data_IF_868260323831
#
_entry.id   IF_868260323831
#
_cell.length_a   1.000
_cell.length_b   1.000
_cell.length_c   1.000
_cell.angle_alpha   90.00
_cell.angle_beta   90.00
_cell.angle_gamma   90.00
#
_symmetry.space_group_name_H-M   'P 1'
#
loop_
_entity.id
_entity.type
_entity.pdbx_description
1 polymer ?
#
# COMPACT_ATOMS: atom_id res chain seq x y z
N UNK A 1 21.19 -1.95 -0.73
CA UNK A 1 21.30 -0.72 -1.18
C UNK A 1 20.02 0.55 -0.52
N UNK A 2 18.93 -0.02 -0.31
CA UNK A 2 18.24 0.96 -0.10
C UNK A 2 18.65 1.53 1.20
N UNK A 3 18.58 0.31 2.48
CA UNK A 3 19.64 0.93 3.51
C UNK A 3 20.31 2.07 4.07
N UNK A 4 21.54 1.26 2.71
CA UNK A 4 22.77 2.40 2.48
C UNK A 4 22.20 3.48 1.95
N UNK A 5 21.41 3.85 1.27
CA UNK A 5 21.52 5.14 0.93
C UNK A 5 20.27 6.47 1.52
N UNK A 6 19.90 5.62 3.10
CA UNK A 6 18.60 6.46 3.89
C UNK A 6 19.33 7.09 4.96
N UNK A 7 20.74 7.30 4.58
CA UNK A 7 21.79 8.51 5.12
C UNK A 7 21.17 9.86 4.29
N UNK A 8 21.26 9.81 3.01
CA UNK A 8 21.22 10.81 1.71
C UNK A 8 19.79 11.08 1.13
N UNK A 9 19.04 10.18 1.50
CA UNK A 9 17.81 9.98 0.58
C UNK A 9 16.61 9.54 1.27
N UNK A 10 15.71 10.12 1.34
CA UNK A 10 14.09 9.36 1.55
C UNK A 10 13.86 8.36 1.00
N UNK A 11 14.25 6.94 1.38
CA UNK A 11 14.22 5.66 0.76
C UNK A 11 12.84 4.80 1.16
N UNK A 12 12.43 4.14 0.27
CA UNK A 12 11.11 3.03 0.68
C UNK A 12 10.80 1.96 -0.47
N UNK A 13 10.53 1.52 -0.12
CA UNK A 13 10.16 0.14 -1.26
C UNK A 13 8.88 -0.18 -0.84
N UNK A 14 7.62 -0.21 -1.99
CA UNK A 14 6.42 -1.03 -1.77
C UNK A 14 6.34 -1.74 -3.03
N UNK A 15 5.94 -3.30 -2.28
CA UNK A 15 6.08 -4.43 -3.30
C UNK A 15 4.42 -4.72 -2.89
N UNK A 16 3.75 -4.88 -4.15
CA UNK A 16 2.26 -5.78 -3.81
C UNK A 16 2.25 -6.87 -5.31
N UNK A 17 1.51 -7.95 -4.97
CA UNK A 17 1.55 -8.91 -5.83
C UNK A 17 0.50 -8.18 -7.16
N UNK A 18 0.26 -8.42 -7.96
CA UNK A 18 -0.83 -8.00 -9.29
C UNK A 18 -1.92 -9.09 -8.99
N UNK A 19 -1.79 -10.59 -8.54
CA UNK A 19 -2.74 -11.71 -8.47
C UNK A 19 -2.00 -12.77 -7.33
N UNK A 20 -3.11 -13.65 -7.08
CA UNK A 20 -2.62 -14.82 -6.12
C UNK A 20 -2.56 -16.15 -7.30
N UNK A 21 -2.34 -17.24 -6.81
CA UNK A 21 -2.50 -18.54 -7.60
C UNK A 21 -2.94 -19.48 -7.07
N UNK A 22 -3.64 -20.47 -7.35
CA UNK A 22 -4.75 -21.87 -6.97
C UNK A 22 -3.77 -23.23 -7.81
N UNK A 23 -3.15 -23.62 -6.55
CA UNK A 23 -2.18 -24.60 -6.53
C UNK A 23 -2.93 -26.40 -6.55
N UNK A 24 -4.24 -26.25 -6.66
CA UNK A 24 -4.99 -27.34 -6.99
C UNK A 24 -6.24 -27.59 -6.42
N UNK A 25 -6.47 -26.85 -5.27
CA UNK A 25 -7.65 -26.60 -4.75
C UNK A 25 -9.25 -26.97 -5.71
N UNK A 26 -9.77 -27.96 -4.79
CA UNK A 26 -10.79 -28.39 -5.54
C UNK A 26 -10.44 -28.34 -7.29
N UNK A 27 -9.16 -28.84 -7.52
CA UNK A 27 -9.12 -29.23 -8.96
C UNK A 27 -8.60 -27.93 -9.72
N UNK A 28 -8.76 -26.92 -9.07
CA UNK A 28 -8.93 -25.39 -9.95
C UNK A 28 -6.87 -25.09 -9.56
N UNK A 29 -6.08 -25.09 -10.98
CA UNK A 29 -4.42 -24.35 -10.89
C UNK A 29 -4.44 -23.48 -11.87
N UNK A 30 -3.70 -22.91 -11.73
CA UNK A 30 -2.85 -21.04 -11.61
C UNK A 30 -3.93 -20.44 -11.51
N UNK A 31 -3.73 -19.14 -12.39
CA UNK A 31 -5.43 -18.30 -11.84
C UNK A 31 -5.56 -17.59 -13.20
N UNK A 32 -6.53 -16.90 -13.40
CA UNK A 32 -7.23 -16.09 -14.45
C UNK A 32 -8.63 -16.57 -13.75
N UNK A 33 -9.31 -17.33 -13.02
CA UNK A 33 -10.53 -17.16 -12.49
C UNK A 33 -11.24 -15.93 -13.08
N UNK A 34 -12.54 -16.24 -13.59
CA UNK A 34 -13.43 -15.23 -13.13
C UNK A 34 -13.52 -14.41 -12.35
N UNK A 35 -13.62 -13.29 -12.06
CA UNK A 35 -13.21 -12.40 -10.35
C UNK A 35 -14.11 -13.00 -9.67
N UNK A 36 -15.58 -12.43 -10.20
CA UNK A 36 -16.60 -13.22 -9.01
C UNK A 36 -16.74 -14.64 -8.63
N UNK A 37 -15.98 -15.57 -8.92
CA UNK A 37 -16.04 -17.01 -8.70
C UNK A 37 -14.69 -16.99 -8.24
N UNK A 38 -13.62 -16.29 -8.25
CA UNK A 38 -12.28 -16.52 -8.30
C UNK A 38 -12.15 -16.69 -6.38
N UNK A 39 -11.50 -17.64 -6.14
CA UNK A 39 -10.54 -18.15 -4.61
C UNK A 39 -9.96 -16.92 -4.32
N UNK A 40 -10.18 -17.33 -2.59
CA UNK A 40 -9.01 -16.24 -1.94
C UNK A 40 -7.65 -16.46 -2.04
N UNK A 41 -7.30 -17.29 -3.03
CA UNK A 41 -5.80 -17.75 -3.07
C UNK A 41 -6.12 -16.99 -4.54
N UNK A 42 -6.59 -16.64 -5.42
CA UNK A 42 -6.15 -15.82 -6.44
C UNK A 42 -6.53 -14.56 -6.48
N UNK A 43 -7.21 -14.08 -5.24
CA UNK A 43 -7.46 -12.65 -4.90
C UNK A 43 -6.81 -11.65 -3.98
N UNK A 44 -6.76 -12.67 -2.76
CA UNK A 44 -6.25 -12.18 -1.76
C UNK A 44 -4.07 -12.16 -2.06
N UNK A 45 -3.61 -11.41 -2.17
CA UNK A 45 -1.99 -11.35 -2.53
C UNK A 45 -1.53 -10.22 -1.02
N UNK A 46 0.04 -10.50 -1.20
CA UNK A 46 0.69 -9.50 -0.65
C UNK A 46 0.62 -8.32 -0.69
N UNK A 47 1.04 -7.46 0.10
CA UNK A 47 2.06 -6.20 0.40
C UNK A 47 2.54 -6.28 1.52
N UNK A 48 3.88 -5.28 0.66
CA UNK A 48 4.92 -5.17 1.53
C UNK A 48 5.41 -3.53 1.81
N UNK A 49 5.67 -2.93 2.45
CA UNK A 49 5.94 -1.28 2.41
C UNK A 49 7.34 -1.57 3.50
N UNK A 50 8.33 -1.34 3.33
CA UNK A 50 9.93 -0.56 4.02
C UNK A 50 10.07 0.84 3.74
N UNK A 51 10.72 1.04 5.11
CA UNK A 51 10.96 2.65 4.72
C UNK A 51 12.04 2.78 5.84
N UNK A 52 12.79 4.04 4.90
CA UNK A 52 14.18 4.32 5.81
C UNK A 52 13.73 4.92 7.28
N UNK A 53 14.54 4.80 8.05
CA UNK A 53 14.43 5.44 9.31
C UNK A 53 13.61 6.37 9.47
N UNK A 54 14.24 7.36 9.14
CA UNK A 54 13.97 8.83 8.97
C UNK A 54 12.81 8.92 7.64
N UNK A 55 12.69 8.88 7.00
CA UNK A 55 11.91 8.47 5.89
C UNK A 55 10.43 8.63 6.15
N UNK A 56 9.73 8.08 7.19
CA UNK A 56 8.44 8.19 7.90
C UNK A 56 8.02 9.62 8.38
N UNK A 57 8.96 9.94 9.24
CA UNK A 57 9.35 11.03 10.17
C UNK A 57 8.89 12.49 9.41
N UNK A 58 9.81 12.66 8.39
CA UNK A 58 9.78 13.72 6.86
C UNK A 58 9.06 13.63 6.20
N UNK A 59 7.99 12.52 6.36
CA UNK A 59 6.57 12.27 5.47
C UNK A 59 6.00 12.64 6.52
N UNK A 60 5.55 13.04 7.57
CA UNK A 60 4.57 13.03 8.77
C UNK A 60 3.65 12.02 9.13
N UNK A 61 4.15 10.67 8.85
CA UNK A 61 3.72 9.63 8.82
C UNK A 61 4.33 8.70 10.32
N UNK A 62 3.18 8.50 10.91
CA UNK A 62 3.51 7.94 12.06
C UNK A 62 3.59 6.45 12.05
N UNK A 63 4.36 6.08 12.31
CA UNK A 63 4.62 4.53 12.19
C UNK A 63 3.77 3.25 12.62
N UNK A 64 3.42 3.98 13.92
CA UNK A 64 2.60 2.99 14.75
C UNK A 64 1.09 2.90 14.25
N UNK A 65 0.62 3.71 14.27
CA UNK A 65 -0.68 4.28 12.56
C UNK A 65 -0.62 3.14 11.61
N UNK A 66 0.52 3.33 10.94
CA UNK A 66 0.70 2.08 9.93
C UNK A 66 1.02 1.33 10.45
N UNK A 67 1.53 0.19 11.17
CA UNK A 67 1.87 -0.87 11.61
C UNK A 67 0.37 -1.44 12.14
N UNK A 68 -0.89 -0.69 12.44
CA UNK A 68 -1.80 -1.06 12.96
C UNK A 68 -3.00 -1.14 11.97
N UNK A 69 -2.20 -0.54 10.44
CA UNK A 69 -3.39 -1.34 9.40
C UNK A 69 -3.13 -2.73 8.73
N UNK A 70 -2.10 -3.11 9.49
CA UNK A 70 -1.85 -4.59 9.06
C UNK A 70 -2.84 -5.56 8.99
N UNK A 71 -3.14 -6.09 8.01
CA UNK A 71 -4.38 -7.11 8.03
C UNK A 71 -6.19 -6.07 8.08
N UNK A 72 -5.94 -4.78 7.68
CA UNK A 72 -7.25 -4.34 7.33
C UNK A 72 -7.77 -5.03 6.33
N UNK A 73 -8.95 -5.37 6.41
CA UNK A 73 -9.72 -6.31 5.39
C UNK A 73 -9.93 -5.32 4.14
N UNK A 74 -9.72 -4.24 4.18
CA UNK A 74 -10.09 -3.39 3.22
C UNK A 74 -9.16 -2.61 1.94
N UNK A 75 -8.52 -3.16 1.99
CA UNK A 75 -7.12 -3.12 1.37
C UNK A 75 -7.28 -3.09 0.23
N UNK A 76 -6.94 -2.95 -0.82
CA UNK A 76 -6.81 -3.35 -2.42
C UNK A 76 -5.98 -3.05 -3.32
N UNK A 77 -6.08 -2.80 -4.40
CA UNK A 77 -5.34 -2.50 -5.75
C UNK A 77 -5.41 -1.00 -5.59
N UNK A 78 -7.12 -0.57 -5.50
CA UNK A 78 -7.50 0.95 -5.47
C UNK A 78 -6.84 1.74 -4.49
N UNK A 79 -5.96 1.33 -3.63
CA UNK A 79 -4.90 2.23 -2.78
C UNK A 79 -3.66 2.58 -3.42
N UNK A 80 -3.48 1.90 -4.86
CA UNK A 80 -1.80 2.00 -4.85
C UNK A 80 -2.15 3.30 -5.09
N UNK A 81 -2.95 4.00 -6.45
CA UNK A 81 -2.89 4.79 -6.91
C UNK A 81 -2.78 5.99 -6.41
N UNK A 82 -3.50 6.41 -5.22
CA UNK A 82 -3.80 7.37 -4.02
C UNK A 82 -2.91 7.59 -3.41
N UNK A 83 -2.50 6.34 -3.03
CA UNK A 83 -1.04 6.41 -1.94
C UNK A 83 0.27 6.40 -2.67
N UNK A 84 0.82 6.28 -4.34
CA UNK A 84 1.46 6.93 -4.82
C UNK A 84 1.63 8.52 -4.72
N UNK A 85 0.06 9.59 -5.17
CA UNK A 85 0.34 10.49 -4.90
C UNK A 85 0.64 11.23 -3.29
N UNK A 86 0.11 10.57 -2.41
CA UNK A 86 0.16 10.73 -1.27
C UNK A 86 1.67 10.78 -0.55
N UNK A 87 2.36 10.02 -1.31
CA UNK A 87 4.12 9.66 -0.93
C UNK A 87 4.87 10.90 -1.39
N UNK A 88 4.28 11.39 -2.65
CA UNK A 88 5.23 12.74 -3.35
C UNK A 88 4.60 13.78 -3.30
N UNK A 89 3.50 13.94 -2.18
CA UNK A 89 2.33 14.88 -2.03
C UNK A 89 2.10 16.30 -3.15
N UNK A 90 1.96 14.58 -4.36
CA UNK A 90 1.13 15.86 -5.49
C UNK A 90 -0.03 16.06 -5.11
N UNK A 91 -0.21 17.24 -5.55
CA UNK A 91 -1.48 18.41 -5.75
C UNK A 91 -2.70 17.90 -6.95
N UNK A 92 -3.15 17.35 -6.79
CA UNK A 92 -4.63 16.96 -8.40
C UNK A 92 -5.81 17.04 -7.97
N UNK A 93 -6.50 17.22 -8.57
CA UNK A 93 -8.70 16.75 -8.70
C UNK A 93 -8.38 15.27 -8.64
N UNK A 94 -7.76 14.38 -8.83
CA UNK A 94 -8.04 12.73 -8.81
C UNK A 94 -7.68 12.18 -7.79
N UNK A 95 -6.60 13.23 -6.96
CA UNK A 95 -6.47 12.59 -5.39
C UNK A 95 -7.84 12.22 -4.16
N UNK A 96 -7.92 10.84 -4.27
CA UNK A 96 -9.15 10.72 -3.07
C UNK A 96 -8.06 10.31 -2.15
N UNK A 97 -8.37 11.44 -0.97
CA UNK A 97 -7.65 11.41 0.53
C UNK A 97 -8.24 9.64 1.21
N UNK A 98 -9.46 9.09 1.12
CA UNK A 98 -10.11 7.86 1.55
C UNK A 98 -9.07 6.65 0.93
N UNK A 99 -8.39 6.71 0.15
CA UNK A 99 -7.89 5.84 -0.46
C UNK A 99 -6.52 5.69 -0.44
N UNK A 100 -5.91 6.57 0.16
CA UNK A 100 -4.51 6.86 0.45
C UNK A 100 -4.12 5.90 1.83
N UNK A 101 -3.86 4.87 1.75
CA UNK A 101 -3.33 4.15 3.32
C UNK A 101 -2.46 5.11 4.06
N UNK A 102 -1.72 6.27 3.68
CA UNK A 102 -0.98 6.88 4.68
C UNK A 102 -1.96 8.05 5.41
N UNK A 103 -2.70 8.25 4.76
CA UNK A 103 -3.44 9.39 4.86
C UNK A 103 -3.98 10.04 6.54
N UNK A 104 -4.45 8.76 7.33
CA UNK A 104 -5.31 8.55 7.86
C UNK A 104 -3.99 8.77 9.42
N UNK A 105 -2.76 8.09 8.95
CA UNK A 105 -1.81 8.31 9.55
C UNK A 105 -0.87 9.61 9.67
N UNK A 106 -1.31 10.85 8.85
CA UNK A 106 -0.64 11.91 9.34
C UNK A 106 -1.27 12.44 10.34
N UNK A 107 -0.78 12.90 11.34
CA UNK A 107 -1.50 14.19 12.38
C UNK A 107 -1.39 15.52 12.13
N UNK A 108 -2.72 15.56 11.48
CA UNK A 108 -3.10 16.72 10.99
C UNK A 108 -2.42 17.54 10.18
N UNK A 109 -3.17 17.28 8.73
CA UNK A 109 -3.31 18.02 7.05
C UNK A 109 -4.41 18.53 7.68
N UNK A 110 -4.41 19.96 8.11
CA UNK A 110 -5.21 20.74 8.56
C UNK A 110 -5.95 20.44 6.32
N UNK A 111 -7.09 20.30 6.28
CA UNK A 111 -7.65 20.20 4.94
C UNK A 111 -7.13 21.39 3.90
N UNK A 112 -6.54 21.13 3.47
CA UNK A 112 -6.31 22.06 2.15
C UNK A 112 -7.67 22.75 1.48
N UNK A 113 -7.62 23.94 1.89
CA UNK A 113 -9.26 24.15 1.01
C UNK A 113 -8.49 24.29 -0.30
#
# INVERSE_FOLDING_TARGET
MLEHNQQRFDTSIRYVCDHGESLGENGLYLHAAPYALAPQAQTHVPMLMWFGQQTLNDLGIQRDCLQGKRGEPDLSHDNLFHSVLGLFEIRTSLYQPQLDIFHSCRPNMTAAQ
#
